data_IF_601681581083
#
_entry.id   IF_601681581083
#
_cell.length_a   1.000
_cell.length_b   1.000
_cell.length_c   1.000
_cell.angle_alpha   90.00
_cell.angle_beta   90.00
_cell.angle_gamma   90.00
#
_symmetry.space_group_name_H-M   'P 1'
#
loop_
_entity.id
_entity.type
_entity.pdbx_description
1 polymer ?
#
# COMPACT_ATOMS: atom_id res chain seq x y z
N UNK A 1 -2.66 -2.33 19.32
CA UNK A 1 -2.59 -2.25 18.14
C UNK A 1 -2.05 -3.80 17.12
N UNK A 2 -1.77 -4.65 18.12
CA UNK A 2 -0.64 -5.78 17.63
C UNK A 2 -2.49 -6.59 16.98
N UNK A 3 -3.27 -6.65 17.41
CA UNK A 3 -4.63 -6.77 16.69
C UNK A 3 -5.02 -6.31 15.23
N UNK A 4 -4.44 -5.46 15.03
CA UNK A 4 -5.46 -4.38 13.97
C UNK A 4 -4.23 -4.99 12.58
N UNK A 5 -2.83 -4.59 13.41
CA UNK A 5 -1.46 -5.40 12.11
C UNK A 5 -2.07 -6.45 12.04
N UNK A 6 -2.03 -7.31 12.64
CA UNK A 6 -2.35 -9.44 12.72
C UNK A 6 -3.17 -9.31 11.72
N UNK A 7 -4.78 -8.38 11.98
CA UNK A 7 -5.53 -8.61 10.79
C UNK A 7 -5.46 -8.15 9.48
N UNK A 8 -4.90 -6.98 9.21
CA UNK A 8 -4.18 -6.34 8.28
C UNK A 8 -3.54 -7.40 7.25
N UNK A 9 -2.48 -8.03 8.03
CA UNK A 9 -1.64 -8.77 6.99
C UNK A 9 -1.93 -10.31 7.05
N UNK A 10 -3.06 -10.33 7.62
CA UNK A 10 -3.90 -11.51 7.37
C UNK A 10 -4.77 -11.77 6.13
N UNK A 11 -5.54 -10.18 5.92
CA UNK A 11 -6.38 -10.18 4.93
C UNK A 11 -5.12 -10.15 3.78
N UNK A 12 -3.87 -9.47 3.50
CA UNK A 12 -2.97 -9.03 2.73
C UNK A 12 -3.00 -10.51 2.52
N UNK A 13 -2.19 -11.63 3.23
CA UNK A 13 -1.96 -12.88 2.33
C UNK A 13 -3.12 -13.57 1.98
N UNK A 14 -4.58 -13.92 2.38
CA UNK A 14 -4.94 -13.68 1.88
C UNK A 14 -5.35 -13.65 0.43
N UNK A 15 -5.68 -12.33 0.21
CA UNK A 15 -5.73 -11.64 -1.38
C UNK A 15 -4.81 -12.32 -2.18
N UNK A 16 -3.58 -12.21 -1.64
CA UNK A 16 -2.12 -12.61 -2.52
C UNK A 16 -2.56 -14.21 -2.85
N UNK A 17 -2.76 -14.87 -1.73
CA UNK A 17 -3.14 -16.52 -2.40
C UNK A 17 -4.83 -16.68 -3.31
N UNK A 18 -5.34 -15.90 -3.04
CA UNK A 18 -6.54 -15.43 -4.34
C UNK A 18 -6.34 -15.03 -5.27
N UNK A 19 -5.34 -14.42 -5.40
CA UNK A 19 -4.35 -13.62 -7.05
C UNK A 19 -3.57 -15.02 -7.16
N UNK A 20 -3.21 -15.99 -6.37
CA UNK A 20 -2.07 -16.83 -7.19
C UNK A 20 -2.99 -17.87 -7.76
N UNK A 21 -4.32 -18.50 -7.14
CA UNK A 21 -4.97 -19.47 -7.69
C UNK A 21 -5.68 -18.99 -8.54
N UNK A 22 -5.81 -17.82 -9.32
CA UNK A 22 -6.29 -16.75 -10.07
C UNK A 22 -7.78 -17.19 -10.35
N UNK A 23 -8.38 -16.59 -8.97
CA UNK A 23 -9.42 -17.07 -8.66
C UNK A 23 -9.81 -15.65 -8.80
N UNK A 24 -8.92 -14.39 -8.40
CA UNK A 24 -9.11 -12.69 -9.08
C UNK A 24 -7.99 -12.80 -9.78
N UNK A 25 -8.38 -12.21 -10.79
CA UNK A 25 -7.63 -11.48 -12.24
C UNK A 25 -7.79 -10.25 -12.14
N UNK A 26 -6.94 -9.68 -12.31
CA UNK A 26 -6.89 -7.95 -12.27
C UNK A 26 -7.92 -7.29 -13.78
N UNK A 27 -8.43 -6.87 -14.06
CA UNK A 27 -9.17 -6.28 -14.92
C UNK A 27 -7.96 -5.14 -15.38
N UNK A 28 -8.38 -4.92 -16.96
CA UNK A 28 -7.64 -3.57 -17.36
C UNK A 28 -8.02 -1.95 -16.40
N UNK A 29 -9.20 -2.43 -15.67
CA UNK A 29 -9.29 -1.42 -14.99
C UNK A 29 -8.78 -0.96 -13.50
N UNK A 30 -8.57 -2.35 -13.15
CA UNK A 30 -8.16 -2.85 -11.75
C UNK A 30 -6.66 -2.79 -12.21
N UNK A 31 -5.82 -2.90 -12.89
CA UNK A 31 -4.27 -2.13 -13.02
C UNK A 31 -4.22 -1.13 -13.19
N UNK A 32 -5.32 -0.16 -13.81
CA UNK A 32 -5.34 1.16 -13.83
C UNK A 32 -5.60 1.85 -12.09
N UNK A 33 -6.41 1.32 -11.95
CA UNK A 33 -6.45 1.71 -10.39
C UNK A 33 -5.58 1.58 -9.07
N UNK A 34 -4.78 0.87 -9.73
CA UNK A 34 -3.56 0.18 -9.36
C UNK A 34 -2.61 1.19 -9.05
N UNK A 35 -2.03 1.35 -10.25
CA UNK A 35 -1.29 2.51 -10.68
C UNK A 35 -1.34 3.97 -10.24
N UNK A 36 -2.67 4.37 -9.87
CA UNK A 36 -3.38 5.53 -9.57
C UNK A 36 -3.08 5.33 -8.03
N UNK A 37 -3.60 4.26 -7.62
CA UNK A 37 -3.02 4.51 -6.09
C UNK A 37 -1.64 4.28 -5.95
N UNK A 38 -0.44 3.67 -6.08
CA UNK A 38 0.33 3.55 -6.21
C UNK A 38 1.54 4.75 -6.43
N UNK A 39 0.70 5.73 -7.46
CA UNK A 39 1.49 6.94 -7.64
C UNK A 39 1.21 7.91 -6.21
N UNK A 40 -0.37 8.09 -5.95
CA UNK A 40 -0.93 8.61 -4.78
C UNK A 40 0.03 8.33 -3.63
N UNK A 41 -0.32 7.18 -3.30
CA UNK A 41 0.51 6.47 -1.87
C UNK A 41 1.97 7.09 -1.98
N UNK A 42 2.56 6.77 -3.00
CA UNK A 42 4.06 6.99 -3.27
C UNK A 42 4.57 8.95 -2.84
N UNK A 43 3.82 9.34 -3.51
CA UNK A 43 4.01 10.92 -3.30
C UNK A 43 3.29 11.17 -1.66
N UNK A 44 2.47 10.29 -1.28
CA UNK A 44 2.17 10.91 0.15
C UNK A 44 3.60 10.47 1.28
N UNK A 45 3.92 9.18 0.66
CA UNK A 45 5.34 8.93 1.79
C UNK A 45 6.52 9.95 1.30
N UNK A 46 6.47 10.19 0.35
CA UNK A 46 7.84 11.19 -0.21
C UNK A 46 7.10 12.54 0.05
N UNK A 47 6.29 13.02 0.72
CA UNK A 47 6.15 14.62 1.19
C UNK A 47 5.69 14.09 2.49
N UNK A 48 5.42 13.21 3.55
CA UNK A 48 5.62 12.54 4.65
C UNK A 48 7.12 12.91 4.95
N UNK A 49 8.09 11.74 4.17
CA UNK A 49 9.72 11.36 4.42
C UNK A 49 10.20 12.83 4.33
N UNK A 50 10.08 14.22 3.62
CA UNK A 50 10.75 15.33 3.20
C UNK A 50 10.16 15.96 4.74
N UNK A 51 9.39 16.00 4.92
CA UNK A 51 8.54 16.75 6.38
C UNK A 51 9.46 16.02 7.67
N UNK A 52 9.51 14.64 7.46
CA UNK A 52 10.35 14.31 8.98
C UNK A 52 11.87 14.82 8.89
N UNK A 53 12.58 14.84 7.02
CA UNK A 53 14.03 15.23 7.59
C UNK A 53 14.01 16.30 7.75
N UNK A 54 12.83 17.32 7.17
CA UNK A 54 12.82 19.04 7.43
C UNK A 54 12.88 19.09 8.87
N UNK A 55 12.24 18.32 9.33
CA UNK A 55 12.52 18.56 11.06
C UNK A 55 13.32 18.15 11.73
N UNK A 56 14.04 17.18 11.39
CA UNK A 56 15.06 16.29 11.88
C UNK A 56 16.68 17.16 11.66
N UNK A 57 16.05 18.70 10.46
CA UNK A 57 17.59 19.09 10.28
C UNK A 57 17.25 20.27 11.07
N UNK A 58 16.58 20.44 11.65
CA UNK A 58 16.16 21.97 12.15
C UNK A 58 16.35 21.59 13.67
N UNK A 59 16.68 20.89 14.51
CA UNK A 59 17.20 20.23 15.78
C UNK A 59 18.52 20.29 15.68
#
# INVERSE_FOLDING_TARGET
MGRLVGLVVLVIVVLVVLVWLGFIQLSPEGEEALENTQENVGQAVENTGEALQGDAATE
#
